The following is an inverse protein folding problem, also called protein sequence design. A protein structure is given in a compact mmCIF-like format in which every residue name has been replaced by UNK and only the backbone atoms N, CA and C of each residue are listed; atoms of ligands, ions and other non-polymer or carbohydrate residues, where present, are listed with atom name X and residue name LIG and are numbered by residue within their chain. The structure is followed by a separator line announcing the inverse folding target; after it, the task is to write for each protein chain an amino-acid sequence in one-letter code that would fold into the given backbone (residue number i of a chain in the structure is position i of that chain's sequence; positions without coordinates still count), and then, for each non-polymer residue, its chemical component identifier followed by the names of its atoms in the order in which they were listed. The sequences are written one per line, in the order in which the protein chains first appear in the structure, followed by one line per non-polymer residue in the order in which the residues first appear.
data_IF_974801941060
#
_entry.id   IF_974801941060
#
_cell.length_a   1.000
_cell.length_b   1.000
_cell.length_c   1.000
_cell.angle_alpha   90.00
_cell.angle_beta   90.00
_cell.angle_gamma   90.00
#
_symmetry.space_group_name_H-M   'P 1'
#
loop_
_entity.id
_entity.type
_entity.pdbx_description
1 polymer ?
#
# COMPACT_ATOMS: atom_id res chain seq x y z
N UNK A 1 0.45 6.57 -20.46
CA UNK A 1 0.58 6.79 -19.02
C UNK A 1 1.59 6.02 -18.31
N UNK A 2 2.13 6.51 -17.14
CA UNK A 2 2.52 5.29 -16.10
C UNK A 2 1.71 4.82 -14.71
N UNK A 3 1.68 3.80 -14.14
CA UNK A 3 1.11 3.99 -12.99
C UNK A 3 2.29 4.48 -12.03
N UNK A 4 1.99 5.01 -11.13
CA UNK A 4 2.39 5.61 -10.22
C UNK A 4 1.95 5.21 -8.46
N UNK A 5 3.08 3.90 -8.09
CA UNK A 5 3.12 3.46 -6.95
C UNK A 5 3.77 3.95 -5.97
N UNK A 6 2.83 4.74 -4.70
CA UNK A 6 3.49 5.45 -3.95
C UNK A 6 3.22 4.85 -2.22
N UNK A 7 4.52 4.47 -1.66
CA UNK A 7 4.68 3.78 -0.19
C UNK A 7 4.95 4.73 0.66
N UNK A 8 4.20 5.16 1.67
CA UNK A 8 4.44 6.16 2.86
C UNK A 8 4.42 5.71 4.13
N UNK A 9 5.13 5.95 5.06
CA UNK A 9 4.86 5.72 6.42
C UNK A 9 4.40 6.55 7.10
N UNK A 10 4.05 7.75 6.25
CA UNK A 10 2.68 9.02 6.57
C UNK A 10 3.76 9.58 7.56
N UNK A 11 5.37 9.80 8.09
CA UNK A 11 5.91 10.61 9.00
C UNK A 11 5.60 11.99 8.25
N UNK A 12 5.65 12.42 7.55
CA UNK A 12 5.52 14.33 6.65
C UNK A 12 4.42 14.58 6.32
N UNK A 13 3.13 14.70 6.56
CA UNK A 13 2.13 14.93 6.21
C UNK A 13 1.66 16.17 5.38
N UNK A 14 2.60 16.89 5.41
CA UNK A 14 2.70 18.38 4.40
C UNK A 14 2.88 17.79 2.91
N UNK A 15 3.54 16.53 2.80
CA UNK A 15 3.90 16.08 1.71
C UNK A 15 2.88 16.07 0.96
N UNK A 16 1.78 15.15 1.68
CA UNK A 16 0.59 14.36 1.46
C UNK A 16 -0.37 15.56 1.24
N UNK A 17 -0.52 16.77 1.60
CA UNK A 17 -0.99 17.93 1.51
C UNK A 17 -0.50 18.83 -0.03
N UNK A 18 0.98 18.73 0.09
CA UNK A 18 1.05 19.16 -1.35
C UNK A 18 1.04 18.40 -2.82
N UNK A 19 0.65 17.13 -2.57
CA UNK A 19 0.36 16.21 -3.85
C UNK A 19 -0.94 16.70 -4.11
N UNK A 20 -1.80 16.50 -3.00
CA UNK A 20 -2.97 17.20 -3.59
C UNK A 20 -2.98 18.58 -3.95
N UNK A 21 -2.67 19.81 -3.54
CA UNK A 21 -2.23 21.14 -3.75
C UNK A 21 -1.85 21.05 -5.27
N UNK A 22 -1.21 20.58 -5.87
CA UNK A 22 -0.79 20.43 -6.85
C UNK A 22 -1.18 19.16 -8.13
N UNK A 23 -2.73 18.45 -7.74
CA UNK A 23 -3.08 17.69 -8.47
C UNK A 23 -2.19 16.45 -9.69
N UNK A 24 -1.82 15.72 -8.22
CA UNK A 24 -0.40 14.87 -8.57
C UNK A 24 -0.71 13.45 -7.78
N UNK A 25 -1.68 13.51 -7.73
CA UNK A 25 -1.98 12.05 -6.86
C UNK A 25 -1.97 10.80 -7.36
N UNK A 26 -0.83 9.95 -6.74
CA UNK A 26 -0.48 8.78 -7.16
C UNK A 26 -1.70 7.79 -7.94
N UNK A 27 -1.02 6.77 -8.62
CA UNK A 27 -2.25 5.97 -8.94
C UNK A 27 -2.53 4.98 -7.67
N UNK A 28 -1.53 4.67 -7.35
CA UNK A 28 -1.80 3.77 -5.48
C UNK A 28 -0.97 4.54 -4.76
N UNK A 29 -1.66 5.08 -3.31
CA UNK A 29 -1.81 5.50 -2.35
C UNK A 29 -1.32 4.48 -0.97
N UNK A 30 -0.25 4.06 -0.98
CA UNK A 30 -0.25 3.44 0.15
C UNK A 30 0.98 4.01 1.64
N UNK A 31 -0.24 3.90 2.73
CA UNK A 31 0.20 4.26 4.14
C UNK A 31 0.55 3.41 4.87
N UNK A 32 1.57 3.05 5.61
CA UNK A 32 1.98 2.08 6.45
C UNK A 32 1.51 2.54 8.18
N UNK A 33 1.38 1.46 8.66
CA UNK A 33 0.96 1.58 10.35
C UNK A 33 1.56 0.06 11.03
N UNK A 34 2.83 0.94 11.45
CA UNK A 34 2.99 0.14 12.75
C UNK A 34 2.77 -0.52 14.01
N UNK A 35 1.78 0.35 14.31
CA UNK A 35 1.22 0.13 15.80
C UNK A 35 -0.41 0.47 16.21
N UNK A 36 -1.43 -0.24 16.51
CA UNK A 36 -2.57 0.56 16.74
C UNK A 36 -2.79 1.34 17.72
N UNK A 37 -1.71 1.55 18.55
CA UNK A 37 -1.64 2.96 19.85
C UNK A 37 0.02 3.31 19.44
N UNK A 38 0.12 4.40 20.33
CA UNK A 38 1.61 5.39 20.11
C UNK A 38 2.46 4.36 20.86
N UNK A 39 2.20 3.55 21.81
CA UNK A 39 3.14 2.81 22.39
C UNK A 39 3.45 1.70 21.70
N UNK A 40 2.70 0.96 20.64
CA UNK A 40 3.33 -0.15 20.32
C UNK A 40 3.58 0.30 18.83
N UNK A 41 3.36 1.46 18.42
CA UNK A 41 3.97 2.44 17.31
C UNK A 41 5.34 2.48 17.90
N UNK A 42 5.64 3.21 18.81
CA UNK A 42 7.17 3.94 19.41
C UNK A 42 7.80 2.88 18.94
N UNK A 43 7.63 1.36 19.84
CA UNK A 43 7.97 0.11 20.21
C UNK A 43 8.59 -0.63 18.48
N UNK A 44 7.98 -0.61 17.59
CA UNK A 44 8.21 -0.82 16.29
C UNK A 44 8.64 0.11 15.14
N UNK A 45 8.37 1.22 15.32
CA UNK A 45 9.06 1.97 14.01
C UNK A 45 10.26 2.88 14.75
N UNK A 46 10.72 2.93 15.99
CA UNK A 46 11.66 3.24 16.80
C UNK A 46 12.02 4.90 15.98
N UNK A 47 10.85 6.02 15.76
CA UNK A 47 10.70 7.10 15.19
C UNK A 47 12.07 7.93 15.64
N UNK A 48 12.62 8.67 14.99
CA UNK A 48 14.01 9.54 15.49
C UNK A 48 13.37 10.95 15.01
N UNK A 49 12.01 11.30 15.03
CA UNK A 49 11.32 12.49 14.47
C UNK A 49 10.36 12.75 15.56
N UNK A 50 10.49 14.28 15.98
CA UNK A 50 9.74 13.85 17.28
C UNK A 50 8.23 14.42 16.48
N UNK A 51 7.06 13.94 17.41
CA UNK A 51 5.73 13.95 17.33
C UNK A 51 5.39 12.80 16.11
N UNK A 52 5.90 11.99 15.58
CA UNK A 52 5.87 10.68 14.84
C UNK A 52 4.39 10.46 14.83
N UNK A 53 3.93 10.20 15.82
CA UNK A 53 2.69 9.11 15.84
C UNK A 53 1.63 10.16 15.63
N UNK A 54 1.45 11.63 15.63
CA UNK A 54 0.63 12.75 15.23
C UNK A 54 0.97 12.83 14.00
N UNK A 55 2.24 13.11 13.30
CA UNK A 55 2.05 13.10 12.36
C UNK A 55 1.29 11.92 11.23
N UNK A 56 1.79 10.72 11.64
CA UNK A 56 1.14 9.71 11.00
C UNK A 56 -0.30 9.94 11.10
N UNK A 57 -0.93 10.00 12.24
CA UNK A 57 -2.47 10.28 12.51
C UNK A 57 -2.88 11.19 11.66
N UNK A 58 -2.33 11.93 11.14
CA UNK A 58 -2.66 13.47 10.65
C UNK A 58 -2.37 12.71 8.98
N UNK A 59 -1.69 12.05 8.65
CA UNK A 59 -1.10 11.37 7.29
C UNK A 59 -2.40 10.22 6.75
N UNK A 60 -3.12 9.70 8.18
CA UNK A 60 -3.84 8.87 8.11
C UNK A 60 -5.54 9.81 7.77
N UNK A 61 -5.43 10.86 8.20
CA UNK A 61 -6.99 11.78 7.86
C UNK A 61 -6.88 12.28 6.70
N UNK A 62 -5.41 12.79 6.25
CA UNK A 62 -5.48 13.17 4.47
C UNK A 62 -5.77 12.02 3.45
N UNK A 63 -5.67 10.70 4.00
CA UNK A 63 -5.14 9.35 3.09
C UNK A 63 -7.15 9.22 2.33
N UNK A 64 -7.76 9.20 3.18
CA UNK A 64 -9.19 9.53 2.79
C UNK A 64 -9.89 10.73 1.47
N UNK A 65 -8.78 11.28 1.66
CA UNK A 65 -8.94 12.79 0.56
C UNK A 65 -8.31 12.65 -0.76
N UNK A 66 -7.59 11.55 -1.18
CA UNK A 66 -7.36 11.03 -2.01
C UNK A 66 -8.62 9.82 -2.76
N UNK A 67 -9.32 10.80 -3.40
CA UNK A 67 -10.27 10.38 -4.29
C UNK A 67 -9.81 9.89 -5.79
N UNK A 68 -8.82 10.51 -6.13
CA UNK A 68 -8.47 10.01 -7.58
C UNK A 68 -7.71 8.35 -7.42
N UNK A 69 -6.86 8.50 -6.34
CA UNK A 69 -5.85 6.63 -5.97
C UNK A 69 -6.62 6.30 -5.49
N UNK A 70 -6.02 4.73 -5.28
CA UNK A 70 -6.54 3.61 -5.00
C UNK A 70 -5.33 3.73 -3.78
N UNK A 71 -6.29 3.86 -2.60
CA UNK A 71 -5.63 4.25 -1.35
C UNK A 71 -5.72 3.04 -0.46
N UNK A 72 -4.75 2.63 0.55
CA UNK A 72 -4.27 1.36 1.31
C UNK A 72 -3.73 1.85 2.76
N UNK A 73 -4.44 1.22 3.59
CA UNK A 73 -3.34 1.31 5.08
C UNK A 73 -3.14 -0.08 4.58
N UNK A 74 -1.57 0.37 4.93
CA UNK A 74 -1.12 -1.50 5.06
C UNK A 74 -0.11 -1.52 6.73
N UNK A 75 -1.18 -3.21 7.10
CA UNK A 75 -0.42 -3.24 8.34
C UNK A 75 0.56 -4.57 8.46
N UNK A 76 1.62 -4.14 8.66
CA UNK A 76 2.84 -4.95 8.65
C UNK A 76 3.02 -5.58 9.94
N UNK A 77 2.35 -6.65 9.99
CA UNK A 77 2.00 -7.41 11.30
C UNK A 77 3.29 -8.79 11.54
N UNK A 78 3.90 -8.29 12.69
CA UNK A 78 4.77 -9.11 13.58
C UNK A 78 4.52 -9.79 14.68
N UNK A 79 4.44 -10.86 14.90
CA UNK A 79 3.95 -11.86 15.57
C UNK A 79 4.48 -11.42 17.16
N UNK A 80 3.89 -11.23 18.52
CA UNK A 80 4.38 -11.17 19.47
C UNK A 80 4.92 -9.86 19.65
N UNK A 81 4.78 -8.77 18.65
CA UNK A 81 5.05 -7.36 18.56
C UNK A 81 3.83 -6.07 18.32
N UNK A 82 2.96 -6.16 17.39
CA UNK A 82 2.36 -5.52 16.58
C UNK A 82 1.08 -6.03 16.31
N UNK A 83 0.52 -7.49 16.33
CA UNK A 83 -0.42 -7.97 16.20
C UNK A 83 -1.41 -8.27 17.33
N UNK A 84 -1.99 -6.64 18.16
CA UNK A 84 -2.13 -6.65 19.10
C UNK A 84 -2.92 -5.67 19.35
N UNK A 85 -4.20 -5.33 20.18
CA UNK A 85 -5.71 -4.59 20.03
C UNK A 85 -6.23 -4.11 18.48
N UNK A 86 -6.68 -5.62 17.53
CA UNK A 86 -7.39 -4.89 16.29
C UNK A 86 -8.59 -4.02 16.33
N UNK A 87 -8.94 -3.67 17.69
CA UNK A 87 -9.56 -2.40 17.68
C UNK A 87 -9.02 -1.13 17.45
N UNK A 88 -8.11 -0.93 17.94
CA UNK A 88 -6.93 0.15 17.91
C UNK A 88 -6.84 0.51 16.45
N UNK A 89 -6.33 -0.76 15.76
CA UNK A 89 -5.94 -0.57 14.25
C UNK A 89 -7.64 -0.25 13.49
N UNK A 90 -8.81 -0.88 14.05
CA UNK A 90 -10.03 -0.34 13.65
C UNK A 90 -10.35 1.02 13.45
N UNK A 91 -9.76 2.02 14.40
CA UNK A 91 -10.19 3.42 14.78
C UNK A 91 -9.30 4.16 14.10
N UNK A 92 -8.04 3.25 13.96
CA UNK A 92 -6.86 4.24 12.64
C UNK A 92 -7.41 3.96 11.08
N UNK A 93 -8.00 2.97 10.96
CA UNK A 93 -8.87 2.52 9.34
C UNK A 93 -10.08 3.04 9.58
N UNK A 94 -10.57 3.57 10.61
CA UNK A 94 -12.00 4.41 9.99
C UNK A 94 -11.90 5.49 9.87
N UNK A 95 -10.78 5.94 11.06
CA UNK A 95 -9.99 7.57 10.56
C UNK A 95 -9.74 7.96 9.37
N UNK A 96 -8.70 6.98 8.49
CA UNK A 96 -8.32 7.19 6.94
C UNK A 96 -9.47 6.75 6.31
N UNK A 97 -10.60 6.27 6.26
CA UNK A 97 -11.38 5.45 5.41
C UNK A 97 -10.80 5.00 4.39
N UNK A 98 -10.03 4.01 4.44
CA UNK A 98 -9.30 4.00 2.77
C UNK A 98 -10.12 2.90 2.02
N UNK A 99 -9.37 2.42 0.61
CA UNK A 99 -10.48 1.65 0.18
C UNK A 99 -9.93 0.27 0.52
N UNK A 100 -9.31 -0.12 0.95
CA UNK A 100 -8.74 -1.11 1.43
C UNK A 100 -7.81 -1.11 2.65
N UNK A 101 -7.77 -2.38 3.44
CA UNK A 101 -6.60 -2.04 4.68
C UNK A 101 -5.85 -3.38 3.72
N UNK A 102 -4.51 -3.80 3.56
CA UNK A 102 -3.56 -4.87 3.57
C UNK A 102 -3.09 -5.29 5.13
N UNK A 103 -2.79 -6.59 4.87
CA UNK A 103 -2.30 -7.26 6.59
C UNK A 103 -1.44 -8.38 5.76
N UNK A 104 -0.26 -7.86 5.88
CA UNK A 104 1.00 -8.63 5.42
C UNK A 104 1.85 -9.17 6.62
N UNK A 105 2.18 -10.57 6.32
CA UNK A 105 2.83 -11.04 7.66
C UNK A 105 4.16 -10.84 7.48
N UNK A 106 5.19 -10.18 8.11
CA UNK A 106 6.30 -9.95 8.42
C UNK A 106 7.16 -10.82 8.16
N UNK A 107 8.50 -10.93 7.22
CA UNK A 107 9.06 -11.63 6.76
C UNK A 107 10.45 -11.62 6.97
N UNK A 108 10.80 -12.91 7.63
CA UNK A 108 12.33 -12.69 8.08
C UNK A 108 13.63 -12.25 7.21
N UNK A 109 13.64 -11.57 6.74
CA UNK A 109 14.77 -11.58 5.48
C UNK A 109 15.92 -9.76 6.00
N UNK A 110 16.62 -10.08 5.48
CA UNK A 110 17.28 -8.58 5.80
C UNK A 110 18.08 -8.00 7.17
N UNK A 111 18.07 -7.12 7.67
CA UNK A 111 19.04 -6.39 8.60
C UNK A 111 17.78 -6.77 9.58
N UNK A 112 16.55 -7.52 9.51
CA UNK A 112 15.69 -7.61 10.21
C UNK A 112 15.99 -8.48 10.78
N UNK A 113 16.50 -9.77 10.29
CA UNK A 113 17.16 -10.81 10.77
C UNK A 113 17.91 -10.81 12.59
N UNK A 114 18.65 -9.62 12.44
CA UNK A 114 19.48 -9.51 13.25
C UNK A 114 18.80 -8.96 14.51
N UNK A 115 17.58 -8.87 14.54
CA UNK A 115 16.59 -7.81 15.53
C UNK A 115 15.55 -8.80 15.93
N UNK A 116 14.78 -9.69 14.87
CA UNK A 116 13.86 -10.50 15.20
C UNK A 116 14.21 -11.82 14.66
N UNK A 117 13.04 -13.09 15.77
CA UNK A 117 13.86 -14.72 15.22
C UNK A 117 12.74 -14.51 14.35
N UNK A 118 13.13 -15.90 13.44
CA UNK A 118 12.06 -16.58 12.62
C UNK A 118 10.97 -16.72 13.10
N UNK A 119 10.97 -16.97 14.24
CA UNK A 119 9.34 -17.41 14.77
C UNK A 119 8.57 -15.84 14.90
N UNK A 120 8.91 -15.03 14.70
CA UNK A 120 8.14 -13.41 14.40
C UNK A 120 7.56 -13.42 13.47
N UNK A 121 7.35 -14.01 12.60
CA UNK A 121 7.24 -14.59 11.16
C UNK A 121 5.26 -14.72 11.45
N UNK A 122 4.63 -14.40 11.36
CA UNK A 122 3.31 -14.99 11.39
C UNK A 122 2.49 -15.82 10.95
N UNK A 123 2.08 -16.97 11.00
CA UNK A 123 1.22 -17.61 10.35
C UNK A 123 -0.07 -17.36 9.74
N UNK A 124 0.16 -17.69 8.30
CA UNK A 124 -1.34 -17.31 7.33
C UNK A 124 -2.50 -17.05 8.10
N UNK A 125 -2.80 -18.18 8.74
CA UNK A 125 -4.22 -18.53 9.86
C UNK A 125 -4.46 -17.55 11.05
N UNK A 126 -3.05 -16.93 11.02
CA UNK A 126 -3.17 -16.12 12.90
C UNK A 126 -3.31 -14.50 11.74
N UNK A 127 -3.18 -14.19 10.26
CA UNK A 127 -3.37 -13.08 9.97
C UNK A 127 -4.31 -13.22 9.72
N UNK A 128 -5.29 -13.98 8.98
CA UNK A 128 -6.65 -14.44 8.76
C UNK A 128 -7.41 -13.97 10.10
N UNK A 129 -6.61 -14.41 11.05
CA UNK A 129 -7.80 -14.25 12.20
C UNK A 129 -7.85 -12.86 12.65
N UNK A 130 -6.65 -12.73 12.55
CA UNK A 130 -6.31 -10.91 13.24
C UNK A 130 -7.40 -10.08 12.33
N UNK A 131 -7.42 -10.65 10.98
CA UNK A 131 -8.21 -9.92 10.27
C UNK A 131 -9.39 -9.60 10.29
N UNK A 132 -9.84 -10.94 10.23
CA UNK A 132 -11.59 -11.40 10.80
C UNK A 132 -11.73 -9.94 12.16
N UNK A 133 -10.88 -10.25 12.84
CA UNK A 133 -11.15 -9.20 13.92
C UNK A 133 -11.33 -8.12 13.28
N UNK A 134 -9.99 -6.90 12.97
CA UNK A 134 -9.93 -5.84 12.43
C UNK A 134 -12.15 -5.34 11.41
N UNK A 135 -12.34 -6.49 10.60
CA UNK A 135 -13.45 -6.80 9.89
C UNK A 135 -14.20 -6.54 10.60
N UNK A 136 -14.67 -7.27 11.58
CA UNK A 136 -15.74 -7.34 12.34
C UNK A 136 -15.91 -5.55 13.51
N UNK A 137 -14.84 -5.13 13.27
CA UNK A 137 -14.79 -3.50 14.47
C UNK A 137 -15.00 -1.95 12.95
N UNK A 138 -14.54 -2.88 12.11
CA UNK A 138 -14.34 -1.94 10.68
C UNK A 138 -15.95 -1.66 9.79
N UNK A 139 -16.36 -3.03 9.95
CA UNK A 139 -17.41 -3.32 8.64
C UNK A 139 -16.60 -3.67 7.04
N UNK A 140 -14.91 -3.47 7.32
CA UNK A 140 -14.73 -3.75 5.96
C UNK A 140 -15.10 -5.62 5.62
N UNK A 141 -14.72 -6.11 4.74
CA UNK A 141 -14.93 -7.72 4.45
C UNK A 141 -13.85 -8.21 3.60
N UNK A 142 -13.38 -9.79 3.98
CA UNK A 142 -11.88 -9.87 3.28
C UNK A 142 -12.47 -10.11 2.04
N UNK A 143 -11.56 -9.79 1.36
CA UNK A 143 -11.80 -9.85 -0.16
C UNK A 143 -10.80 -11.23 -1.15
N UNK A 144 -9.77 -11.01 -0.10
CA UNK A 144 -8.26 -11.58 -0.82
C UNK A 144 -7.77 -12.07 -0.12
N UNK A 145 -7.05 -13.01 -0.05
CA UNK A 145 -6.08 -13.65 0.65
C UNK A 145 -4.85 -14.50 -0.34
N UNK A 146 -3.59 -14.29 -0.05
CA UNK A 146 -2.27 -14.78 -0.91
C UNK A 146 -1.27 -15.19 -0.03
N UNK A 147 -1.34 -16.54 0.11
CA UNK A 147 -0.60 -17.23 0.99
C UNK A 147 0.99 -17.21 0.62
N UNK A 148 1.32 -17.16 -0.98
CA UNK A 148 2.86 -17.13 -0.54
C UNK A 148 3.18 -15.56 -0.29
N UNK A 149 2.42 -14.76 -0.80
CA UNK A 149 3.05 -13.45 0.06
C UNK A 149 2.44 -12.50 1.59
N UNK A 150 2.03 -13.69 1.69
CA UNK A 150 0.76 -13.78 3.55
C UNK A 150 0.27 -11.91 3.93
N UNK A 151 -0.68 -12.03 2.75
CA UNK A 151 -1.36 -11.08 2.65
C UNK A 151 -2.64 -11.11 2.54
N UNK A 152 -3.68 -10.34 3.22
CA UNK A 152 -4.91 -10.56 3.58
C UNK A 152 -5.47 -8.99 2.98
N UNK A 153 -6.35 -9.17 2.02
CA UNK A 153 -6.37 -7.58 1.60
C UNK A 153 -8.65 -7.66 2.27
N UNK A 154 -8.58 -6.49 2.97
CA UNK A 154 -9.43 -6.13 3.25
C UNK A 154 -10.22 -4.91 2.23
N UNK A 155 -11.52 -4.97 2.12
CA UNK A 155 -11.97 -3.78 0.89
C UNK A 155 -13.05 -3.17 2.25
N UNK A 156 -13.48 -1.68 2.01
CA UNK A 156 -14.04 -1.00 2.50
C UNK A 156 -15.83 -1.25 2.57
N UNK A 157 -16.14 -1.65 1.04
CA UNK A 157 -17.76 -1.75 0.91
C UNK A 157 -17.72 -2.16 -0.62
N UNK A 158 -18.66 -2.63 -1.28
CA UNK A 158 -18.54 -3.02 -3.09
C UNK A 158 -18.86 -1.69 -3.55
N UNK A 159 -18.59 -0.58 -3.71
CA UNK A 159 -18.37 0.77 -4.18
C UNK A 159 -17.02 1.01 -4.27
N UNK A 160 -16.30 0.76 -3.19
CA UNK A 160 -14.87 0.78 -3.34
C UNK A 160 -14.27 0.12 -4.17
N UNK A 161 -14.58 -1.58 -4.15
CA UNK A 161 -14.30 -3.23 -4.72
C UNK A 161 -14.37 -2.34 -6.41
N UNK A 162 -15.75 -1.99 -6.97
CA UNK A 162 -16.19 -1.64 -7.95
C UNK A 162 -15.27 -0.48 -8.92
N UNK A 163 -15.26 0.47 -8.05
CA UNK A 163 -14.37 1.56 -8.25
C UNK A 163 -12.71 1.42 -8.59
N UNK A 164 -12.20 0.01 -8.08
CA UNK A 164 -11.01 -0.65 -7.84
C UNK A 164 -11.16 -1.07 -9.62
N UNK A 165 -11.97 -1.92 -9.87
CA UNK A 165 -12.33 -2.50 -11.07
C UNK A 165 -12.34 -1.82 -12.25
N UNK A 166 -12.55 -0.55 -11.79
CA UNK A 166 -12.59 0.39 -13.26
C UNK A 166 -11.38 1.18 -13.77
N UNK A 167 -10.68 1.15 -12.12
CA UNK A 167 -9.41 1.96 -12.31
C UNK A 167 -8.20 0.58 -13.06
N UNK A 168 -7.92 -0.13 -12.18
CA UNK A 168 -7.43 -1.91 -13.05
C UNK A 168 -7.85 -1.69 -14.92
N UNK A 169 -8.91 -1.43 -15.00
CA UNK A 169 -9.31 -1.87 -16.85
C UNK A 169 -8.54 -0.13 -17.35
N UNK A 170 -8.59 1.12 -17.00
CA UNK A 170 -8.36 1.97 -17.30
C UNK A 170 -6.63 2.13 -17.54
N UNK A 171 -6.22 1.45 -15.92
CA UNK A 171 -4.82 1.34 -16.36
C UNK A 171 -4.45 0.56 -17.62
N UNK A 172 -5.04 -0.72 -17.85
CA UNK A 172 -4.40 -1.85 -18.61
C UNK A 172 -4.57 -1.19 -19.90
N UNK A 173 -5.48 -0.86 -20.57
CA UNK A 173 -5.64 0.43 -21.29
C UNK A 173 -4.97 0.99 -21.95
N UNK A 174 -4.54 2.06 -20.69
CA UNK A 174 -2.82 3.21 -20.94
C UNK A 174 -2.14 2.38 -20.91
N UNK A 175 -1.74 1.49 -20.61
CA UNK A 175 -0.47 0.65 -20.39
C UNK A 175 -0.52 -0.21 -21.77
N UNK A 176 -1.34 -1.19 -22.51
CA UNK A 176 -1.65 -1.72 -23.91
C UNK A 176 -1.32 -0.43 -24.82
N UNK A 177 -2.04 0.72 -24.44
CA UNK A 177 -1.94 2.01 -25.45
C UNK A 177 -0.17 2.39 -25.57
N UNK A 178 0.49 2.68 -24.70
CA UNK A 178 1.92 3.25 -24.29
C UNK A 178 2.81 2.23 -24.79
N UNK A 179 2.42 0.78 -24.64
CA UNK A 179 3.22 -0.54 -25.33
C UNK A 179 3.04 -0.84 -26.90
N UNK A 180 1.98 -0.07 -27.11
CA UNK A 180 1.55 -0.38 -28.78
C UNK A 180 2.66 0.75 -29.26
N UNK A 181 2.71 2.17 -28.84
CA UNK A 181 3.60 2.91 -28.94
C UNK A 181 4.74 3.37 -29.26
N UNK A 182 5.20 2.19 -27.50
CA UNK A 182 6.80 2.14 -27.48
C UNK A 182 7.18 0.99 -28.74
N UNK A 183 6.26 0.30 -29.16
CA UNK A 183 6.43 -1.19 -30.06
C UNK A 183 6.68 -0.45 -31.51
N UNK A 184 5.40 0.90 -31.62
CA UNK A 184 5.75 1.10 -33.26
C UNK A 184 6.85 1.89 -33.37
N UNK A 185 7.63 2.46 -32.31
CA UNK A 185 8.66 3.25 -32.11
C UNK A 185 10.02 2.66 -32.11
N UNK A 186 9.56 1.22 -31.77
CA UNK A 186 11.16 0.09 -31.60
C UNK A 186 11.11 -0.36 -33.22
N UNK A 187 9.86 -0.59 -34.16
CA UNK A 187 9.93 -1.28 -35.47
C UNK A 187 10.06 -0.19 -35.93
N UNK A 188 10.34 1.26 -36.29
CA UNK A 188 10.71 2.08 -37.10
C UNK A 188 12.49 1.84 -37.19
N UNK A 189 12.97 1.03 -37.00
CA UNK A 189 14.46 0.42 -37.39
C UNK A 189 14.53 0.40 -38.87
N UNK A 190 15.00 1.62 -39.41
CA UNK A 190 15.98 1.74 -40.64
C UNK A 190 17.34 0.97 -40.52
N UNK A 191 17.34 -0.31 -41.14
CA UNK A 191 18.35 -0.92 -41.65
C UNK A 191 18.89 -0.28 -42.19
N UNK A 192 20.41 0.43 -41.94
CA UNK A 192 21.42 0.58 -42.97
C UNK A 192 21.87 -0.30 -43.91
N UNK A 193 22.82 0.52 -44.76
CA UNK A 193 23.03 -0.31 -46.17
C UNK A 193 24.26 -1.44 -45.79
N UNK A 194 24.29 -1.47 -44.76
CA UNK A 194 24.96 -2.46 -44.25
C UNK A 194 24.67 -3.58 -43.26
N UNK A 195 23.03 -3.43 -42.97
CA UNK A 195 22.10 -4.70 -42.14
C UNK A 195 22.23 -4.64 -41.03
N UNK A 196 22.94 -3.33 -39.86
CA UNK A 196 22.99 -3.09 -38.56
C UNK A 196 21.88 -2.47 -38.28
N UNK A 197 21.19 -2.33 -37.61
CA UNK A 197 20.11 -1.85 -36.58
C UNK A 197 20.46 -0.50 -36.26
N UNK A 198 19.78 0.83 -36.60
CA UNK A 198 20.29 1.97 -35.92
C UNK A 198 19.55 2.35 -34.71
N UNK A 199 19.29 2.29 -33.51
CA UNK A 199 18.22 3.38 -32.68
C UNK A 199 18.70 4.48 -32.59
N UNK A 200 17.48 5.67 -33.58
CA UNK A 200 17.78 6.58 -33.45
C UNK A 200 16.66 6.97 -31.97
N UNK A 201 17.06 7.78 -31.30
CA UNK A 201 16.57 8.17 -29.76
C UNK A 201 15.67 9.67 -30.57
#
# INVERSE_FOLDING_TARGET
GLTVFLVTNGSIPVRLRELMRKDAQPTNLYLSVYGPNREVFEAVADPRIPRAWEMVNESLELLGKFGESRTVVRLTLVRGLNMVEPEGYAKLISKASPMFVELKGYTWVGESQKRLPITAMPEMRELESFAAKIAEHTGYSVKLTDEKSRVVLLVRDEEAWEKNLKMVEEWRKLEKERDEKIFEKIVDFTMDDHGYTILRY
#
